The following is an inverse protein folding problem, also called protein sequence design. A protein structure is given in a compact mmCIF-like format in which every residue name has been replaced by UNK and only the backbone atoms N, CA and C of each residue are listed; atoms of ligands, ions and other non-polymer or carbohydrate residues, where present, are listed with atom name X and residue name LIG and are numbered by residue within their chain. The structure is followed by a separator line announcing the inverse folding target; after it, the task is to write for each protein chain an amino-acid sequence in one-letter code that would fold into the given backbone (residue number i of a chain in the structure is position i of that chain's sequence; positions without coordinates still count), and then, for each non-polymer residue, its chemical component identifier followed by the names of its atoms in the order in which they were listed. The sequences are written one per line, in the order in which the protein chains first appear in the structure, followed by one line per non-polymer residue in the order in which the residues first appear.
data_IF_037903737277
#
_entry.id   IF_037903737277
#
_cell.length_a   1.000
_cell.length_b   1.000
_cell.length_c   1.000
_cell.angle_alpha   90.00
_cell.angle_beta   90.00
_cell.angle_gamma   90.00
#
_symmetry.space_group_name_H-M   'P 1'
#
loop_
_entity.id
_entity.type
_entity.pdbx_description
1 polymer ?
#
# COMPACT_ATOMS: atom_id res chain seq x y z
N UNK A 1 -11.90 -16.89 2.63
CA UNK A 1 -12.25 -15.46 2.21
C UNK A 1 -10.77 -14.77 2.41
N UNK A 2 -10.57 -13.83 0.96
CA UNK A 2 -9.26 -13.13 0.88
C UNK A 2 -9.44 -11.73 2.41
N UNK A 3 -8.36 -11.93 2.93
CA UNK A 3 -8.56 -10.57 3.91
C UNK A 3 -7.64 -9.64 3.31
N UNK A 4 -8.99 -8.29 3.73
CA UNK A 4 -8.61 -7.20 2.81
C UNK A 4 -8.46 -5.99 4.00
N UNK A 5 -7.71 -4.88 3.94
CA UNK A 5 -7.80 -3.26 4.85
C UNK A 5 -7.57 -2.36 4.67
N UNK A 6 -8.25 -1.18 4.43
CA UNK A 6 -8.40 -0.21 3.76
C UNK A 6 -8.29 0.92 5.22
N UNK A 7 -7.02 1.55 5.04
CA UNK A 7 -7.00 2.50 5.73
C UNK A 7 -6.33 3.78 5.80
N UNK A 8 -7.00 5.53 5.48
CA UNK A 8 -6.48 6.47 4.85
C UNK A 8 -6.21 6.98 5.96
N UNK A 9 -4.29 7.15 5.64
CA UNK A 9 -3.15 7.79 6.72
C UNK A 9 -2.44 8.03 5.83
N UNK A 10 -1.52 9.07 6.33
CA UNK A 10 -0.15 9.20 5.71
C UNK A 10 0.89 8.18 4.91
N UNK A 11 1.44 8.18 3.94
CA UNK A 11 1.89 6.52 3.76
C UNK A 11 3.15 6.55 4.66
N UNK A 12 3.91 7.80 5.03
CA UNK A 12 4.77 7.77 6.05
C UNK A 12 4.24 7.05 7.10
N UNK A 13 3.10 8.02 8.07
CA UNK A 13 2.95 7.01 9.66
C UNK A 13 2.34 5.50 8.83
N UNK A 14 1.99 5.03 8.10
CA UNK A 14 1.87 3.98 7.75
C UNK A 14 3.29 2.99 7.77
N UNK A 15 4.00 3.74 7.13
CA UNK A 15 5.53 3.17 7.06
C UNK A 15 5.97 2.78 8.51
N UNK A 16 5.75 3.76 9.40
CA UNK A 16 6.47 4.25 10.19
C UNK A 16 5.87 2.99 11.65
N UNK A 17 4.11 2.75 11.21
CA UNK A 17 4.13 1.79 12.17
C UNK A 17 4.39 0.08 11.40
N UNK A 18 4.53 0.19 10.33
CA UNK A 18 4.67 -1.05 9.37
C UNK A 18 6.01 -1.46 9.88
N UNK A 19 7.20 -0.33 9.99
CA UNK A 19 8.39 -0.67 10.22
C UNK A 19 8.78 -1.69 11.65
N UNK A 20 8.33 -1.42 13.00
CA UNK A 20 8.39 -2.80 14.20
C UNK A 20 7.68 -3.59 14.07
N UNK A 21 6.45 -3.72 12.82
CA UNK A 21 6.16 -5.04 12.46
C UNK A 21 6.90 -5.75 11.52
N UNK A 22 7.45 -4.90 10.61
CA UNK A 22 8.25 -6.10 9.69
C UNK A 22 9.72 -6.31 10.41
N UNK A 23 10.51 -5.67 11.31
CA UNK A 23 11.72 -6.30 11.75
C UNK A 23 11.19 -7.27 12.44
N UNK A 24 9.74 -7.33 13.42
CA UNK A 24 9.58 -8.48 14.57
C UNK A 24 9.43 -9.89 13.42
N UNK A 25 8.49 -9.83 12.47
CA UNK A 25 7.98 -10.83 11.52
C UNK A 25 9.25 -10.94 10.20
N UNK A 26 10.67 -10.72 10.31
CA UNK A 26 11.64 -10.69 9.06
C UNK A 26 10.64 -10.27 7.71
N UNK A 27 9.79 -9.25 7.64
CA UNK A 27 9.19 -8.97 6.60
C UNK A 27 10.18 -7.52 5.66
N UNK A 28 9.65 -7.29 4.41
CA UNK A 28 10.48 -6.68 3.63
C UNK A 28 9.54 -6.00 2.93
N UNK A 29 9.38 -4.19 2.61
CA UNK A 29 8.49 -3.84 1.90
C UNK A 29 9.25 -3.38 0.47
N UNK A 30 8.59 -3.61 -0.46
CA UNK A 30 8.98 -2.93 -1.72
C UNK A 30 8.00 -2.44 -2.62
N UNK A 31 8.41 -0.82 -3.26
CA UNK A 31 7.27 0.03 -4.07
C UNK A 31 7.80 -0.77 -5.51
N UNK A 32 6.55 -0.68 -6.18
CA UNK A 32 6.72 -1.35 -7.56
C UNK A 32 6.63 -0.23 -8.28
N UNK A 33 7.33 0.36 -9.44
CA UNK A 33 7.67 0.97 -10.44
C UNK A 33 6.99 0.71 -11.91
N UNK A 34 6.36 1.28 -12.83
CA UNK A 34 6.08 0.97 -14.42
C UNK A 34 6.27 1.91 -14.88
N UNK A 35 7.22 2.16 -15.62
CA UNK A 35 7.76 2.80 -16.67
C UNK A 35 6.74 3.15 -17.78
N UNK A 36 6.02 4.28 -17.34
CA UNK A 36 4.78 4.65 -18.48
C UNK A 36 5.38 4.24 -19.74
N UNK A 37 6.38 4.92 -20.57
CA UNK A 37 6.80 4.97 -21.53
C UNK A 37 7.20 3.48 -22.34
N UNK A 38 8.26 2.63 -21.51
CA UNK A 38 8.86 1.50 -21.78
C UNK A 38 8.00 0.42 -21.15
N UNK A 39 7.26 0.38 -20.76
CA UNK A 39 6.71 -0.74 -19.65
C UNK A 39 7.05 -1.43 -19.00
N UNK A 40 8.52 -1.11 -18.54
CA UNK A 40 9.43 -1.81 -17.60
C UNK A 40 9.17 -1.28 -16.34
N UNK A 41 9.11 -2.57 -15.36
CA UNK A 41 8.98 -3.03 -14.00
C UNK A 41 9.86 -2.97 -13.21
N UNK A 42 10.76 -1.98 -12.38
CA UNK A 42 11.74 -1.63 -10.99
C UNK A 42 11.07 -2.14 -10.02
N UNK A 43 11.53 -2.40 -8.94
CA UNK A 43 11.16 -2.35 -7.30
C UNK A 43 12.59 -1.42 -6.51
N UNK A 44 11.27 -0.47 -5.70
CA UNK A 44 12.31 0.06 -5.33
C UNK A 44 12.21 -0.20 -3.42
N UNK A 45 13.31 -1.20 -2.73
CA UNK A 45 12.95 -1.67 -1.20
C UNK A 45 13.36 -1.07 -0.48
N UNK A 46 12.29 -1.01 0.61
CA UNK A 46 12.79 -0.30 1.75
C UNK A 46 13.89 -0.65 3.21
N UNK A 47 14.51 0.70 3.19
CA UNK A 47 15.58 0.50 4.28
C UNK A 47 15.17 1.94 5.03
N UNK A 48 15.65 2.02 6.34
CA UNK A 48 15.71 2.33 6.95
C UNK A 48 16.81 3.70 6.65
N UNK A 49 17.48 3.05 5.95
CA UNK A 49 18.71 4.54 5.51
C UNK A 49 17.92 5.01 4.11
N UNK A 50 17.25 4.61 3.57
CA UNK A 50 16.34 5.21 2.10
C UNK A 50 14.93 5.56 2.21
N UNK A 51 14.73 5.58 3.30
CA UNK A 51 13.20 5.79 3.73
C UNK A 51 12.63 6.96 3.10
N UNK A 52 12.91 8.14 2.83
CA UNK A 52 12.45 9.38 2.21
C UNK A 52 12.53 8.89 0.69
N UNK A 53 13.72 8.22 0.07
CA UNK A 53 13.54 7.59 -0.93
C UNK A 53 12.44 6.84 -1.22
N UNK A 54 12.11 5.50 -0.78
CA UNK A 54 11.12 5.13 -0.61
C UNK A 54 9.59 5.94 -0.39
N UNK A 55 9.22 6.52 0.24
CA UNK A 55 8.47 7.57 0.49
C UNK A 55 8.08 8.41 -0.82
N UNK A 56 9.02 8.98 -1.49
CA UNK A 56 9.30 9.83 -2.31
C UNK A 56 8.38 9.09 -3.81
N UNK A 57 8.89 7.81 -3.50
CA UNK A 57 8.20 6.94 -5.17
C UNK A 57 6.29 6.82 -5.07
N UNK A 58 5.53 7.00 -3.78
CA UNK A 58 3.58 7.70 -3.66
C UNK A 58 3.96 8.44 -4.59
N UNK A 59 4.47 9.64 -4.91
CA UNK A 59 4.18 10.57 -5.55
C UNK A 59 4.70 10.40 -6.87
N UNK A 60 5.29 9.32 -7.26
CA UNK A 60 5.98 9.22 -8.63
C UNK A 60 5.07 9.03 -9.59
N UNK A 61 5.06 9.56 -10.87
CA UNK A 61 4.22 9.20 -12.13
C UNK A 61 3.98 7.73 -12.53
N UNK A 62 5.40 6.77 -12.08
CA UNK A 62 5.36 5.76 -12.45
C UNK A 62 4.78 4.94 -11.22
N UNK A 63 4.62 5.06 -9.93
CA UNK A 63 3.93 4.41 -9.03
C UNK A 63 3.15 3.66 -9.64
N UNK A 64 2.95 2.40 -8.96
CA UNK A 64 2.43 1.53 -9.35
C UNK A 64 1.63 1.09 -7.91
N UNK A 65 2.48 -0.02 -7.33
CA UNK A 65 1.82 -0.85 -5.76
C UNK A 65 3.15 -0.95 -5.03
N UNK A 66 2.70 -1.35 -3.52
CA UNK A 66 3.77 -2.23 -3.19
C UNK A 66 3.71 -3.46 -2.61
N UNK A 67 4.56 -4.26 -2.06
CA UNK A 67 4.42 -5.24 -1.96
C UNK A 67 5.04 -5.34 -0.30
N UNK A 68 4.47 -6.20 0.83
CA UNK A 68 5.05 -6.62 2.02
C UNK A 68 4.93 -8.00 2.24
N UNK A 69 6.53 -8.63 2.15
CA UNK A 69 6.47 -10.08 1.65
C UNK A 69 7.42 -10.29 2.75
N UNK A 70 7.53 -11.72 3.04
CA UNK A 70 7.88 -12.57 4.62
C UNK A 70 8.99 -13.29 3.64
N UNK A 71 8.88 -13.41 2.25
CA UNK A 71 9.91 -14.25 2.12
C UNK A 71 11.42 -14.33 1.79
N UNK A 72 11.72 -15.38 2.16
CA UNK A 72 13.52 -14.93 2.46
C UNK A 72 14.28 -14.88 1.23
N UNK A 73 14.30 -13.63 0.55
CA UNK A 73 15.26 -13.01 0.24
C UNK A 73 16.37 -12.84 -0.02
N UNK A 74 17.50 -13.37 -0.60
CA UNK A 74 18.80 -12.96 -0.32
C UNK A 74 19.21 -11.43 0.21
N UNK A 75 19.93 -10.85 0.66
CA UNK A 75 19.89 -9.71 1.05
C UNK A 75 21.41 -9.33 -0.10
N UNK A 76 22.08 -9.88 -0.74
CA UNK A 76 22.49 -9.89 -2.07
C UNK A 76 21.59 -9.27 -3.56
N UNK A 77 20.01 -10.04 -3.57
CA UNK A 77 19.58 -9.65 -4.43
C UNK A 77 19.05 -8.20 -4.20
N UNK A 78 19.67 -7.38 -5.17
CA UNK A 78 19.07 -6.09 -5.05
C UNK A 78 18.32 -5.25 -6.25
N UNK A 79 18.17 -6.33 -6.55
CA UNK A 79 16.60 -6.10 -8.05
C UNK A 79 15.64 -7.89 -7.69
N UNK A 80 14.60 -7.68 -7.79
CA UNK A 80 13.39 -8.28 -7.59
C UNK A 80 13.05 -8.34 -8.78
N UNK A 81 12.91 -9.25 -9.57
CA UNK A 81 11.87 -9.71 -10.80
C UNK A 81 10.54 -9.36 -10.90
N UNK A 82 10.36 -8.75 -12.27
CA UNK A 82 9.48 -8.46 -12.42
C UNK A 82 7.79 -9.49 -12.60
N UNK A 83 7.01 -9.47 -11.46
CA UNK A 83 6.00 -9.93 -11.27
C UNK A 83 6.18 -10.87 -10.30
N UNK A 84 7.24 -11.02 -9.47
CA UNK A 84 7.67 -12.13 -9.01
C UNK A 84 6.88 -12.56 -7.61
N UNK A 85 6.45 -11.51 -6.74
CA UNK A 85 5.56 -11.29 -5.80
C UNK A 85 3.82 -11.70 -6.15
N UNK A 86 3.65 -11.90 -7.32
CA UNK A 86 2.59 -13.03 -8.00
C UNK A 86 2.94 -14.03 -7.82
N UNK A 87 4.06 -14.67 -8.18
CA UNK A 87 4.82 -15.83 -8.54
C UNK A 87 4.74 -16.63 -7.10
N UNK A 88 4.52 -18.06 -7.60
CA UNK A 88 4.87 -18.97 -6.19
C UNK A 88 6.25 -19.44 -6.77
N UNK A 89 7.15 -19.13 -5.26
CA UNK A 89 6.93 -19.42 -4.01
C UNK A 89 6.40 -18.11 -3.44
N UNK A 90 7.04 -17.08 -4.04
CA UNK A 90 6.89 -15.63 -3.26
C UNK A 90 5.86 -15.04 -2.81
N UNK A 91 4.53 -15.55 -3.84
CA UNK A 91 3.21 -15.55 -3.69
C UNK A 91 2.46 -15.50 -2.34
N UNK A 92 2.90 -16.70 -1.86
CA UNK A 92 2.56 -17.19 -0.44
C UNK A 92 2.87 -16.42 0.53
N UNK A 93 3.79 -15.71 0.84
CA UNK A 93 4.42 -14.77 1.42
C UNK A 93 4.55 -13.29 1.42
N UNK A 94 2.94 -13.25 0.46
CA UNK A 94 2.89 -11.63 0.15
C UNK A 94 1.90 -11.44 0.27
N UNK A 95 1.73 -9.63 0.63
CA UNK A 95 0.85 -8.95 0.94
C UNK A 95 1.29 -7.93 -0.21
N UNK A 96 -0.09 -7.95 -1.10
CA UNK A 96 0.04 -6.66 -2.07
C UNK A 96 -1.15 -5.36 -1.29
N UNK A 97 -0.20 -4.48 -1.30
CA UNK A 97 -0.66 -3.06 -1.23
C UNK A 97 -0.89 -2.07 -2.20
N UNK A 98 -2.31 -1.09 -2.30
CA UNK A 98 -1.85 -0.24 -3.53
C UNK A 98 -2.60 1.45 -2.59
N UNK A 99 -2.92 2.14 -3.57
CA UNK A 99 -2.98 3.46 -3.08
C UNK A 99 -1.72 4.35 -2.15
N UNK A 100 -2.05 5.49 -1.58
CA UNK A 100 -0.93 5.81 -0.70
C UNK A 100 -0.39 7.02 -1.12
N UNK A 101 -0.89 7.51 -1.81
CA UNK A 101 -0.96 8.75 -2.98
C UNK A 101 -1.05 10.47 -2.14
N UNK A 102 -0.87 10.93 -1.78
CA UNK A 102 -1.22 12.10 -0.80
C UNK A 102 -0.29 13.10 -1.46
N UNK A 103 -1.46 14.47 -1.76
CA UNK A 103 -1.18 16.03 -1.94
C UNK A 103 -1.82 17.01 -0.59
N UNK A 104 -1.72 17.94 -1.11
CA UNK A 104 -2.54 19.31 0.03
C UNK A 104 -3.54 18.85 -0.12
N UNK A 105 -4.58 18.58 -1.00
CA UNK A 105 -5.94 18.41 -1.10
C UNK A 105 -6.62 17.03 -1.19
N UNK A 106 -6.18 15.92 -1.60
CA UNK A 106 -6.34 14.33 -1.32
C UNK A 106 -5.71 13.89 -0.55
N UNK A 107 -5.87 12.85 -0.24
CA UNK A 107 -5.71 11.63 0.19
C UNK A 107 -5.80 10.56 -0.05
N UNK A 108 -5.69 9.19 -0.87
CA UNK A 108 -5.70 8.08 -1.41
C UNK A 108 -5.71 7.19 -0.42
N UNK A 109 -6.86 6.09 -0.21
CA UNK A 109 -6.94 4.87 0.83
C UNK A 109 -5.74 4.19 0.21
N UNK A 110 -4.97 3.71 1.28
CA UNK A 110 -4.15 2.46 1.03
C UNK A 110 -5.08 1.24 1.39
N UNK A 111 -5.14 0.79 0.57
CA UNK A 111 -5.24 -0.82 -0.05
C UNK A 111 -4.41 -2.06 0.65
N UNK A 112 -4.90 -2.85 1.45
CA UNK A 112 -3.78 -4.20 1.88
C UNK A 112 -4.70 -5.38 1.50
N UNK A 113 -4.27 -6.48 0.75
CA UNK A 113 -4.85 -7.84 0.03
C UNK A 113 -3.50 -8.59 0.45
N UNK A 114 -4.14 -9.99 0.79
CA UNK A 114 -3.37 -10.94 1.08
C UNK A 114 -3.88 -11.57 -0.62
N UNK A 115 -2.44 -11.66 -1.29
CA UNK A 115 -2.18 -12.40 -2.89
C UNK A 115 -2.87 -13.75 -2.97
N UNK A 116 -2.59 -14.68 -2.32
CA UNK A 116 -2.97 -16.01 -2.10
C UNK A 116 -4.18 -16.43 -1.13
N UNK A 117 -5.02 -17.15 -1.56
CA UNK A 117 -6.00 -17.65 -0.85
C UNK A 117 -5.28 -18.65 0.32
N UNK A 118 -4.57 -19.20 0.17
CA UNK A 118 -3.54 -20.54 1.15
C UNK A 118 -2.10 -19.62 1.40
N UNK A 119 -2.47 -18.32 1.95
CA UNK A 119 -1.11 -17.36 2.35
C UNK A 119 -0.30 -19.00 3.58
N UNK A 120 1.29 -18.56 3.50
CA UNK A 120 2.12 -19.25 4.38
C UNK A 120 1.77 -18.99 5.97
N UNK A 121 1.58 -19.10 6.89
CA UNK A 121 1.82 -19.15 8.38
C UNK A 121 2.35 -17.90 8.66
N UNK A 122 3.68 -17.33 7.85
CA UNK A 122 4.45 -16.16 8.45
C UNK A 122 3.94 -14.97 8.13
N UNK A 123 3.05 -15.08 6.40
CA UNK A 123 2.29 -13.95 5.58
C UNK A 123 1.26 -13.70 6.80
N UNK A 124 0.41 -14.01 7.00
CA UNK A 124 -0.59 -15.15 7.80
C UNK A 124 -0.31 -13.75 9.49
N UNK A 125 0.47 -14.13 10.15
CA UNK A 125 0.97 -13.76 11.47
C UNK A 125 1.36 -12.16 11.27
N UNK A 126 1.91 -12.08 10.22
CA UNK A 126 2.82 -10.91 9.78
C UNK A 126 1.42 -9.73 9.69
N UNK A 127 0.46 -10.14 8.55
CA UNK A 127 -0.99 -9.64 8.08
C UNK A 127 -1.86 -8.63 9.27
N UNK A 128 -1.99 -10.16 10.66
CA UNK A 128 -2.95 -9.71 11.40
C UNK A 128 -2.16 -9.20 12.20
N UNK A 129 -0.80 -8.94 12.55
CA UNK A 129 -0.14 -8.19 13.24
C UNK A 129 -0.02 -7.07 12.83
N UNK A 130 0.34 -6.40 11.57
CA UNK A 130 -0.10 -5.45 10.88
C UNK A 130 -1.53 -4.56 10.85
N UNK A 131 -2.17 -4.95 11.15
CA UNK A 131 -3.67 -5.10 10.79
C UNK A 131 -3.62 -4.05 12.41
N UNK A 132 -3.43 -5.17 13.58
CA UNK A 132 -3.18 -4.74 15.03
C UNK A 132 -2.88 -3.35 15.27
N UNK A 133 -1.20 -3.63 14.61
CA UNK A 133 -0.38 -2.36 15.12
C UNK A 133 -1.15 -0.97 14.60
N UNK A 134 -1.94 -1.12 13.16
CA UNK A 134 -2.34 0.18 12.35
C UNK A 134 -3.55 0.50 13.24
N UNK A 135 -4.29 -0.30 14.16
CA UNK A 135 -5.28 0.90 14.75
C UNK A 135 -4.99 1.02 16.16
N UNK A 136 -3.31 0.95 16.62
CA UNK A 136 -2.90 1.77 17.66
C UNK A 136 -2.48 3.01 16.94
N UNK A 137 -2.91 3.69 16.19
CA UNK A 137 -2.51 4.60 15.65
C UNK A 137 -3.62 5.93 16.72
N UNK A 138 -3.13 6.78 16.88
CA UNK A 138 -4.20 7.66 17.73
C UNK A 138 -4.82 8.38 16.64
N UNK A 139 -5.90 8.92 17.67
CA UNK A 139 -7.16 9.61 16.79
C UNK A 139 -7.19 8.78 15.30
N UNK A 140 -7.19 7.28 14.77
CA UNK A 140 -7.76 6.55 14.14
C UNK A 140 -8.92 6.08 14.28
N UNK A 141 -10.04 6.62 13.30
CA UNK A 141 -11.57 6.75 13.48
C UNK A 141 -11.80 5.24 12.50
N UNK A 142 -13.04 4.68 12.50
CA UNK A 142 -13.76 3.54 11.27
C UNK A 142 -14.77 3.85 10.78
N UNK A 143 -14.94 5.20 11.00
CA UNK A 143 -16.56 5.52 10.75
C UNK A 143 -16.15 5.94 9.19
N UNK A 144 -15.47 5.87 8.28
CA UNK A 144 -15.64 6.52 6.40
C UNK A 144 -16.26 4.95 6.22
N UNK A 145 -17.63 5.65 5.54
CA UNK A 145 -18.16 5.05 4.97
C UNK A 145 -18.26 4.89 3.18
N UNK A 146 -18.22 3.83 2.12
CA UNK A 146 -18.36 3.89 1.18
C UNK A 146 -19.27 2.32 0.68
N UNK A 147 -21.09 2.21 1.30
CA UNK A 147 -21.55 1.32 1.25
C UNK A 147 -21.46 0.25 2.54
N UNK A 148 -21.21 -0.60 2.33
CA UNK A 148 -21.37 -1.83 3.44
C UNK A 148 -19.94 -1.81 4.63
N UNK A 149 -19.19 -1.28 4.09
CA UNK A 149 -17.38 -1.16 4.60
C UNK A 149 -16.91 -0.20 5.38
N UNK A 150 -16.80 -0.95 6.45
CA UNK A 150 -15.93 0.35 7.44
C UNK A 150 -14.37 0.32 7.23
N UNK A 151 -14.23 1.62 6.37
CA UNK A 151 -12.50 2.08 6.75
C UNK A 151 -11.89 2.40 7.94
N UNK A 152 -10.60 2.48 8.31
CA UNK A 152 -10.03 3.45 9.12
C UNK A 152 -9.57 4.36 8.14
N UNK A 153 -9.47 5.72 9.17
CA UNK A 153 -8.63 6.97 8.73
C UNK A 153 -8.65 7.71 9.85
N UNK A 154 -7.13 8.28 9.49
CA UNK A 154 -7.12 9.75 10.34
C UNK A 154 -7.91 10.87 9.97
N UNK A 155 -8.43 11.59 11.13
CA UNK A 155 -9.15 12.98 10.39
C UNK A 155 -7.90 14.08 9.75
N UNK A 156 -9.10 14.58 8.39
CA UNK A 156 -8.11 15.48 7.49
C UNK A 156 -8.94 16.37 6.83
N UNK A 157 -8.51 17.52 6.73
CA UNK A 157 -9.19 18.29 5.28
C UNK A 157 -8.95 18.09 3.93
N UNK A 158 -8.77 17.21 4.25
CA UNK A 158 -7.96 16.16 2.58
C UNK A 158 -9.54 15.70 2.13
N UNK A 159 -9.49 15.78 0.88
CA UNK A 159 -10.57 14.72 0.38
C UNK A 159 -10.22 13.24 0.19
N UNK A 160 -10.02 12.34 1.19
CA UNK A 160 -10.40 11.26 0.78
C UNK A 160 -10.86 10.37 -0.38
N UNK A 161 -9.96 9.64 -1.22
CA UNK A 161 -10.32 9.17 -2.38
C UNK A 161 -9.87 7.81 -2.37
N UNK A 162 -10.75 7.02 -3.59
CA UNK A 162 -9.90 5.82 -3.87
C UNK A 162 -8.44 5.65 -4.15
N UNK A 163 -8.22 4.62 -3.74
CA UNK A 163 -6.71 3.93 -4.41
C UNK A 163 -7.00 4.04 -5.88
N UNK A 164 -5.93 4.35 -6.75
CA UNK A 164 -5.43 4.24 -8.12
C UNK A 164 -5.44 2.86 -8.45
N UNK A 165 -5.97 2.22 -8.86
CA UNK A 165 -6.12 1.04 -10.11
C UNK A 165 -4.89 0.79 -11.16
N UNK A 166 -3.97 2.02 -11.42
CA UNK A 166 -3.59 2.37 -12.31
C UNK A 166 -4.03 2.61 -13.72
N UNK A 167 -4.89 3.66 -13.55
CA UNK A 167 -5.17 4.48 -14.49
C UNK A 167 -4.56 4.55 -15.67
N UNK A 168 -3.81 3.60 -16.59
CA UNK A 168 -3.27 3.83 -17.84
C UNK A 168 -4.25 4.92 -18.68
N UNK A 169 -5.55 4.75 -18.67
CA UNK A 169 -6.70 4.94 -19.48
C UNK A 169 -7.58 6.45 -18.83
N UNK A 170 -6.79 7.24 -17.93
CA UNK A 170 -7.25 8.18 -17.76
C UNK A 170 -6.38 9.18 -17.85
N UNK A 171 -7.02 9.99 -19.10
CA UNK A 171 -6.54 11.16 -19.66
C UNK A 171 -6.01 12.64 -18.44
N UNK A 172 -7.28 12.36 -17.59
CA UNK A 172 -6.61 13.66 -16.28
C UNK A 172 -5.84 12.60 -15.14
N UNK A 173 -5.00 13.80 -14.29
CA UNK A 173 -4.82 13.28 -12.98
C UNK A 173 -5.83 12.18 -12.36
N UNK A 174 -5.38 11.43 -12.00
CA UNK A 174 -6.37 10.21 -11.36
C UNK A 174 -7.18 11.26 -9.98
N UNK A 175 -6.52 11.83 -8.89
CA UNK A 175 -7.16 12.60 -8.60
C UNK A 175 -8.10 13.30 -8.49
N UNK A 176 -7.81 14.10 -9.20
CA UNK A 176 -8.89 15.08 -10.54
C UNK A 176 -10.18 14.18 -11.24
N UNK A 177 -10.17 12.99 -11.23
CA UNK A 177 -10.40 12.29 -12.03
C UNK A 177 -11.99 11.87 -11.03
N UNK A 178 -11.05 11.36 -9.66
CA UNK A 178 -12.02 11.29 -8.80
C UNK A 178 -13.50 12.24 -8.41
N UNK A 179 -12.34 13.48 -8.56
CA UNK A 179 -13.74 14.42 -7.68
C UNK A 179 -14.33 14.28 -8.96
N UNK A 180 -13.91 14.56 -9.88
CA UNK A 180 -15.28 14.37 -11.25
C UNK A 180 -16.10 13.71 -11.04
N UNK A 181 -15.51 12.53 -10.60
CA UNK A 181 -16.57 11.78 -10.96
C UNK A 181 -17.64 11.26 -9.03
N UNK A 182 -17.27 12.34 -8.23
CA UNK A 182 -17.98 12.32 -7.12
C UNK A 182 -17.18 11.37 -6.14
N UNK A 183 -16.65 10.69 -6.74
CA UNK A 183 -15.55 9.24 -5.83
C UNK A 183 -14.60 9.80 -4.46
N UNK A 184 -15.52 10.14 -3.78
CA UNK A 184 -15.19 10.34 -2.36
C UNK A 184 -15.41 9.96 -1.46
N UNK A 185 -14.90 9.28 -0.07
CA UNK A 185 -15.17 9.15 1.18
C UNK A 185 -15.00 9.97 2.11
N UNK A 186 -16.40 10.01 2.63
CA UNK A 186 -16.99 11.18 3.61
C UNK A 186 -16.30 10.85 5.17
N UNK A 187 -15.87 11.71 5.56
CA UNK A 187 -15.28 11.31 7.16
C UNK A 187 -16.96 11.53 7.88
N UNK A 188 -17.11 11.31 8.73
CA UNK A 188 -17.93 10.87 9.77
C UNK A 188 -17.31 11.55 11.25
#
# INVERSE_FOLDING_TARGET
MSQYFWIAIPAELFFQYCGETMEKHGAHAYIEKINRRSGRRNYVKYNKENESAFLESFSSADYHGFYLSTYPFSDQETSVDSGVFYDSPVAEYTIAGSGGFETDRTREIIHLRQIMKQADKSAKAFFAALQRNLKKIPDLRDTLRSGNKNHFYLPTSKSIIPQNAHSQLITLPWEEHCLSKDLVYLQQ
#
